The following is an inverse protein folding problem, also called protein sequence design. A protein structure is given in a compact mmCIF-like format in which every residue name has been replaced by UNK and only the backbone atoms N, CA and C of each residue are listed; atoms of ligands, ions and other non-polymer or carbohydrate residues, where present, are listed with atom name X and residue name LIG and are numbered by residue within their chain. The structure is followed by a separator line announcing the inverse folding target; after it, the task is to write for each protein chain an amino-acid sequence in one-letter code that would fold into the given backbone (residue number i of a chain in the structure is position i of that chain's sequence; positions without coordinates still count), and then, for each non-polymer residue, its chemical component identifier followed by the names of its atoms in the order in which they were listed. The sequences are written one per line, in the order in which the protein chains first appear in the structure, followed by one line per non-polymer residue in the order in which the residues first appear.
data_IF_282973927893
#
_entry.id   IF_282973927893
#
_cell.length_a   1.000
_cell.length_b   1.000
_cell.length_c   1.000
_cell.angle_alpha   90.00
_cell.angle_beta   90.00
_cell.angle_gamma   90.00
#
_symmetry.space_group_name_H-M   'P 1'
#
loop_
_entity.id
_entity.type
_entity.pdbx_description
1 polymer ?
#
# COMPACT_ATOMS: atom_id res chain seq x y z
N UNK A 1 -2.37 25.74 -25.66
CA UNK A 1 -2.97 24.44 -25.72
C UNK A 1 -2.67 24.14 -24.07
N UNK A 2 -3.74 23.54 -22.74
CA UNK A 2 -3.64 23.01 -22.02
C UNK A 2 -3.43 21.45 -21.93
N UNK A 3 -2.03 20.98 -21.70
CA UNK A 3 -1.72 19.70 -21.60
C UNK A 3 -2.65 19.26 -20.54
N UNK A 4 -3.49 18.03 -20.22
CA UNK A 4 -4.10 17.32 -19.46
C UNK A 4 -2.97 16.99 -18.41
N UNK A 5 -3.07 17.82 -17.48
CA UNK A 5 -2.16 17.70 -15.94
C UNK A 5 -2.02 16.27 -15.80
N UNK A 6 -0.75 15.60 -15.73
CA UNK A 6 -0.22 13.90 -15.26
C UNK A 6 -0.33 14.39 -14.01
N UNK A 7 -0.72 13.09 -13.30
CA UNK A 7 -1.15 13.37 -12.01
C UNK A 7 -0.04 13.43 -10.88
N UNK A 8 0.15 14.07 -9.84
CA UNK A 8 1.20 14.19 -9.22
C UNK A 8 2.26 12.58 -8.37
N UNK A 9 0.90 11.79 -8.23
CA UNK A 9 1.41 10.07 -7.92
C UNK A 9 1.28 9.56 -9.05
N UNK A 10 2.09 8.50 -9.84
CA UNK A 10 1.56 7.54 -10.77
C UNK A 10 2.28 6.00 -9.95
N UNK A 11 1.25 5.26 -10.52
CA UNK A 11 1.41 3.69 -10.09
C UNK A 11 1.67 3.05 -11.27
N UNK A 12 3.14 2.30 -11.67
CA UNK A 12 3.29 1.54 -12.39
C UNK A 12 3.10 0.07 -12.33
N UNK A 13 2.60 -0.99 -12.55
CA UNK A 13 2.09 -2.00 -11.87
C UNK A 13 2.38 -3.30 -13.84
N UNK A 14 2.92 -4.08 -14.11
CA UNK A 14 3.27 -4.70 -14.99
C UNK A 14 1.89 -5.61 -15.50
N UNK A 15 0.66 -5.99 -14.30
CA UNK A 15 -0.18 -5.99 -14.62
C UNK A 15 -0.84 -7.38 -13.00
N UNK A 16 -2.17 -7.27 -12.85
CA UNK A 16 -2.23 -8.05 -11.21
C UNK A 16 -3.18 -9.08 -12.23
N UNK A 17 -2.37 -10.25 -11.95
CA UNK A 17 -3.47 -11.47 -12.35
C UNK A 17 -4.30 -11.89 -11.77
N UNK A 18 -4.60 -11.60 -10.12
CA UNK A 18 -5.43 -12.02 -9.33
C UNK A 18 -6.97 -11.50 -9.58
N UNK A 19 -7.91 -12.41 -9.20
CA UNK A 19 -9.28 -12.12 -9.67
C UNK A 19 -10.06 -11.18 -8.52
N UNK A 20 -10.56 -9.72 -8.60
CA UNK A 20 -11.00 -9.26 -7.32
C UNK A 20 -10.51 -9.23 -6.45
N UNK A 21 -9.18 -8.88 -6.07
CA UNK A 21 -7.91 -9.02 -5.02
C UNK A 21 -8.69 -8.29 -4.16
N UNK A 22 -8.26 -8.75 -2.80
CA UNK A 22 -7.86 -7.39 -1.64
C UNK A 22 -7.07 -6.83 -1.67
N UNK A 23 -7.08 -5.54 -1.52
CA UNK A 23 -5.69 -4.88 -1.59
C UNK A 23 -5.39 -4.51 -0.23
N UNK A 24 -4.26 -4.82 0.48
CA UNK A 24 -3.77 -4.63 1.71
C UNK A 24 -2.49 -3.62 1.30
N UNK A 25 -2.75 -1.82 2.45
CA UNK A 25 -1.52 -1.18 2.52
C UNK A 25 -1.19 -1.58 4.30
N UNK A 26 0.04 -1.25 4.00
CA UNK A 26 1.13 -0.88 4.92
C UNK A 26 1.90 -0.03 4.89
N UNK A 27 1.31 1.61 4.68
CA UNK A 27 2.07 2.90 5.01
C UNK A 27 3.04 2.95 6.52
N UNK A 28 4.34 3.69 6.40
CA UNK A 28 4.93 3.58 7.82
C UNK A 28 4.06 5.02 9.01
N UNK A 29 3.34 4.15 10.34
CA UNK A 29 2.87 5.02 11.18
C UNK A 29 3.58 4.64 12.63
N UNK A 30 2.61 4.75 13.22
CA UNK A 30 2.58 4.26 14.84
C UNK A 30 3.55 3.09 15.19
N UNK A 31 4.31 2.57 15.92
CA UNK A 31 4.71 1.14 15.82
C UNK A 31 5.57 0.93 14.92
N UNK A 32 4.87 1.26 13.19
CA UNK A 32 5.02 0.75 11.93
C UNK A 32 4.49 -0.78 11.96
N UNK A 33 3.40 -0.89 13.26
CA UNK A 33 2.30 -2.07 12.58
C UNK A 33 1.92 -2.54 11.46
N UNK A 34 1.84 -1.34 10.92
CA UNK A 34 0.83 -1.70 9.24
C UNK A 34 2.51 -2.00 8.71
N UNK A 35 3.77 -1.49 8.38
CA UNK A 35 4.46 -1.63 7.37
C UNK A 35 5.06 -3.35 7.94
N UNK A 36 5.36 -3.58 9.35
CA UNK A 36 6.15 -5.05 9.66
C UNK A 36 4.46 -5.98 9.41
N UNK A 37 3.37 -5.70 9.62
CA UNK A 37 2.65 -6.84 9.21
C UNK A 37 2.26 -6.71 7.85
N UNK A 38 2.73 -6.22 6.95
CA UNK A 38 2.51 -6.40 5.63
C UNK A 38 3.48 -6.65 5.24
N UNK A 39 5.25 -6.85 5.48
CA UNK A 39 6.14 -7.04 4.83
C UNK A 39 6.11 -8.48 5.68
N UNK A 40 5.85 -8.90 6.43
CA UNK A 40 5.92 -9.80 6.81
C UNK A 40 4.49 -10.79 5.81
N UNK A 41 3.66 -10.45 5.68
CA UNK A 41 2.55 -10.66 4.78
C UNK A 41 3.43 -11.44 3.39
N UNK A 42 4.05 -10.06 3.00
CA UNK A 42 4.31 -10.13 1.64
C UNK A 42 5.54 -11.76 1.97
N UNK A 43 6.82 -11.71 2.85
CA UNK A 43 7.42 -13.01 3.25
C UNK A 43 6.98 -14.17 2.98
N UNK A 44 6.06 -14.46 4.03
CA UNK A 44 5.28 -15.57 3.76
C UNK A 44 4.21 -15.83 3.45
N UNK A 45 3.79 -14.88 2.02
CA UNK A 45 2.71 -15.86 1.17
C UNK A 45 3.95 -15.76 -0.14
N UNK A 46 5.11 -15.45 0.03
CA UNK A 46 6.39 -15.28 -1.45
C UNK A 46 5.77 -14.33 -2.40
N UNK A 47 5.03 -13.40 -2.23
CA UNK A 47 4.47 -12.41 -3.09
C UNK A 47 5.43 -11.75 -3.91
N UNK A 48 5.30 -11.72 -4.95
CA UNK A 48 5.92 -11.48 -6.75
C UNK A 48 5.86 -9.81 -6.51
N UNK A 49 6.75 -9.21 -6.69
CA UNK A 49 7.10 -8.05 -7.13
C UNK A 49 6.63 -7.77 -8.35
N UNK A 50 5.51 -6.56 -8.42
CA UNK A 50 4.52 -6.28 -9.63
C UNK A 50 4.77 -4.66 -10.30
N UNK A 51 5.40 -4.04 -9.31
CA UNK A 51 4.80 -2.29 -9.47
C UNK A 51 5.44 -1.82 -8.29
N UNK A 52 5.42 -0.29 -8.74
CA UNK A 52 5.71 0.48 -7.63
C UNK A 52 5.33 1.85 -7.77
N UNK A 53 4.94 2.64 -6.65
CA UNK A 53 4.25 4.10 -6.96
C UNK A 53 5.38 5.22 -6.56
N UNK A 54 5.42 6.30 -7.32
CA UNK A 54 6.36 7.04 -7.91
C UNK A 54 5.64 8.50 -7.82
N UNK A 55 6.46 9.43 -7.16
CA UNK A 55 5.94 10.81 -7.63
C UNK A 55 6.95 12.12 -7.66
N UNK A 56 6.89 13.08 -7.49
CA UNK A 56 7.67 14.13 -7.48
C UNK A 56 7.80 14.94 -5.81
N UNK A 57 6.67 14.43 -5.19
CA UNK A 57 6.87 15.16 -4.08
C UNK A 57 7.54 13.66 -3.00
N UNK A 58 7.68 12.29 -3.32
CA UNK A 58 8.41 11.53 -3.02
C UNK A 58 10.04 11.67 -2.53
N UNK A 59 10.52 11.42 -1.46
CA UNK A 59 12.19 11.97 -1.20
C UNK A 59 12.74 10.95 -2.19
N UNK A 60 13.65 11.89 -2.72
CA UNK A 60 14.73 10.94 -3.79
C UNK A 60 15.67 9.81 -3.59
N UNK A 61 14.83 8.55 -3.11
CA UNK A 61 15.80 7.81 -2.36
C UNK A 61 16.02 6.78 -3.22
N UNK A 62 16.42 5.47 -3.17
CA UNK A 62 16.26 3.84 -2.93
C UNK A 62 16.31 3.39 -2.03
N UNK A 63 15.82 2.24 -2.12
CA UNK A 63 15.98 1.19 -0.92
C UNK A 63 16.77 0.19 -1.51
N UNK A 64 17.70 -0.23 -0.61
CA UNK A 64 18.47 -1.30 -0.77
C UNK A 64 18.17 -2.38 0.11
N UNK A 65 18.21 -3.72 -0.42
CA UNK A 65 17.33 -5.28 0.38
C UNK A 65 17.69 -5.47 0.01
N UNK A 66 18.81 -6.72 0.41
CA UNK A 66 18.99 -8.07 0.22
C UNK A 66 19.65 -8.18 -0.95
N UNK A 67 20.63 -6.76 -1.50
CA UNK A 67 21.41 -6.66 -2.13
C UNK A 67 20.62 -6.14 -3.56
N UNK A 68 19.56 -5.59 -3.85
CA UNK A 68 18.51 -5.22 -4.86
C UNK A 68 18.32 -3.91 -4.41
N UNK A 69 17.45 -3.29 -5.52
CA UNK A 69 17.87 -1.56 -5.38
C UNK A 69 16.29 -1.54 -5.40
N UNK A 70 15.41 -0.86 -5.12
CA UNK A 70 13.95 -1.09 -5.20
C UNK A 70 13.24 0.72 -4.96
N UNK A 71 12.22 0.39 -5.50
CA UNK A 71 11.13 1.79 -5.29
C UNK A 71 10.49 2.02 -3.67
N UNK A 72 10.48 3.09 -3.56
CA UNK A 72 10.76 3.35 -2.20
C UNK A 72 8.57 2.78 -1.58
N UNK A 73 7.99 3.29 -2.46
CA UNK A 73 6.34 2.53 -2.25
C UNK A 73 6.53 1.25 -3.37
N UNK A 74 6.32 -0.02 -2.91
CA UNK A 74 6.14 -1.12 -4.01
C UNK A 74 4.84 -1.79 -4.04
N UNK A 75 4.67 -2.60 -4.92
CA UNK A 75 3.53 -3.60 -5.07
C UNK A 75 4.12 -4.44 -5.48
N UNK A 76 2.93 -5.74 -4.74
CA UNK A 76 3.52 -7.47 -4.82
C UNK A 76 1.89 -8.08 -4.91
N UNK A 77 2.24 -8.85 -4.98
CA UNK A 77 0.82 -9.94 -5.66
C UNK A 77 1.19 -11.40 -5.06
N UNK A 78 0.22 -11.84 -4.38
CA UNK A 78 -0.01 -13.31 -4.38
C UNK A 78 -1.15 -13.71 -5.14
N UNK A 79 -0.95 -14.23 -6.24
CA UNK A 79 -1.87 -14.53 -7.66
C UNK A 79 -2.99 -15.80 -6.64
N UNK A 80 -2.24 -16.78 -6.21
CA UNK A 80 -2.66 -18.24 -4.96
C UNK A 80 -4.32 -17.76 -3.98
N UNK A 81 -3.31 -16.59 -3.22
CA UNK A 81 -4.66 -16.12 -2.49
C UNK A 81 -5.10 -14.88 -2.72
N UNK A 82 -5.36 -14.29 -4.13
CA UNK A 82 -6.08 -13.10 -4.43
C UNK A 82 -5.56 -11.79 -3.45
N UNK A 83 -4.23 -11.43 -3.21
CA UNK A 83 -3.74 -10.54 -2.62
C UNK A 83 -2.85 -9.89 -3.04
N UNK A 84 -3.47 -8.11 -3.21
CA UNK A 84 -2.14 -7.45 -3.12
C UNK A 84 -1.84 -6.24 -2.03
N UNK A 85 -0.41 -6.36 -2.43
CA UNK A 85 -0.10 -5.49 -1.11
C UNK A 85 0.96 -4.18 -1.72
N UNK A 86 0.40 -3.17 -0.63
CA UNK A 86 1.23 -2.18 -0.93
C UNK A 86 1.98 -2.02 0.29
N UNK A 87 3.28 -1.29 -0.12
CA UNK A 87 4.02 -1.25 0.88
C UNK A 87 5.00 -0.23 0.83
N UNK A 88 5.38 0.81 1.61
CA UNK A 88 6.18 2.08 1.50
C UNK A 88 6.83 2.26 2.78
N UNK A 89 8.09 1.98 2.48
CA UNK A 89 9.59 2.40 3.36
C UNK A 89 9.71 4.17 3.30
N UNK A 90 8.92 5.27 3.41
CA UNK A 90 8.56 6.30 3.14
C UNK A 90 7.27 6.92 3.85
N UNK A 91 7.25 7.82 4.80
CA UNK A 91 6.33 8.33 5.48
C UNK A 91 5.30 9.13 3.97
N UNK A 92 4.26 9.30 3.79
CA UNK A 92 3.50 10.23 3.19
C UNK A 92 3.31 11.53 4.11
N UNK A 93 4.01 12.57 3.19
CA UNK A 93 3.62 13.83 3.78
C UNK A 93 2.58 14.40 3.56
N UNK A 94 1.68 14.99 4.48
CA UNK A 94 0.23 15.44 4.67
C UNK A 94 -0.43 16.46 3.34
N UNK A 95 0.71 17.04 2.99
CA UNK A 95 0.39 17.68 1.54
C UNK A 95 -0.01 16.74 0.43
N UNK A 96 0.41 16.06 0.22
CA UNK A 96 0.19 14.57 -1.34
C UNK A 96 -0.48 13.94 -0.25
N UNK A 97 -0.86 14.08 0.82
CA UNK A 97 -2.04 12.53 1.37
C UNK A 97 -3.03 12.37 0.25
N UNK A 98 -3.77 12.89 0.05
CA UNK A 98 -4.58 13.26 -1.02
C UNK A 98 -4.63 12.59 -2.09
N UNK A 99 -3.34 13.25 -2.78
CA UNK A 99 -3.04 12.59 -4.47
C UNK A 99 -2.73 11.46 -4.14
N UNK A 100 -2.05 10.81 -3.14
CA UNK A 100 -1.71 9.63 -3.35
C UNK A 100 -2.89 8.49 -2.83
N UNK A 101 -3.58 8.95 -1.72
CA UNK A 101 -5.09 8.34 -1.92
C UNK A 101 -5.91 8.00 -2.68
N UNK A 102 -6.10 9.49 -3.91
CA UNK A 102 -6.97 9.16 -5.00
C UNK A 102 -6.17 8.26 -5.95
N UNK A 103 -4.66 8.40 -6.23
CA UNK A 103 -4.29 7.46 -7.44
C UNK A 103 -4.40 6.25 -6.78
N UNK A 104 -4.27 5.65 -5.53
CA UNK A 104 -4.71 4.32 -4.86
C UNK A 104 -6.03 4.14 -5.60
N UNK A 105 -6.65 4.79 -4.84
CA UNK A 105 -8.15 3.94 -5.23
C UNK A 105 -8.42 4.37 -6.76
N UNK A 106 -8.30 5.20 -7.49
CA UNK A 106 -8.39 4.91 -9.05
C UNK A 106 -7.93 3.50 -9.41
N UNK A 107 -6.40 3.12 -9.09
CA UNK A 107 -5.74 2.14 -9.41
C UNK A 107 -6.53 1.25 -8.85
N UNK A 108 -6.79 0.93 -7.86
CA UNK A 108 -8.07 -0.01 -7.13
C UNK A 108 -8.91 -0.95 -7.98
N UNK A 109 -9.44 0.25 -7.92
CA UNK A 109 -10.91 0.35 -8.82
C UNK A 109 -10.55 -0.20 -10.27
N UNK A 110 -9.29 0.34 -10.93
CA UNK A 110 -8.79 0.03 -12.63
C UNK A 110 -8.38 -1.24 -12.24
N UNK A 111 -8.24 -2.29 -11.02
CA UNK A 111 -7.75 -4.13 -11.10
C UNK A 111 -8.82 -4.38 -10.27
N UNK A 112 -10.43 -3.76 -9.98
CA UNK A 112 -11.95 -4.23 -9.81
C UNK A 112 -11.15 -4.96 -8.52
N UNK A 113 -10.60 -4.49 -7.35
CA UNK A 113 -10.45 -4.77 -5.79
C UNK A 113 -11.92 -5.03 -5.20
N UNK A 114 -12.23 -6.00 -4.48
CA UNK A 114 -12.67 -6.59 -3.99
C UNK A 114 -13.49 -5.62 -2.44
N UNK A 115 -12.30 -5.36 -1.86
CA UNK A 115 -11.71 -4.42 -0.59
C UNK A 115 -10.02 -4.21 -0.33
N UNK A 116 -10.01 -2.94 0.46
CA UNK A 116 -9.38 -2.32 0.77
C UNK A 116 -8.86 -2.51 1.89
N UNK A 117 -7.86 -2.81 3.03
CA UNK A 117 -7.36 -2.69 4.39
C UNK A 117 -6.50 -2.22 5.04
N UNK A 118 -6.54 -1.53 5.30
CA UNK A 118 -5.67 -0.40 5.82
C UNK A 118 -5.36 -1.01 7.17
N UNK A 119 -4.01 -1.69 7.26
CA UNK A 119 -3.13 -2.10 8.60
C UNK A 119 -2.56 -0.63 9.64
N UNK A 120 -2.89 -0.48 10.65
CA UNK A 120 -1.95 0.70 11.26
C UNK A 120 -1.79 0.57 12.68
N UNK A 121 -0.82 1.10 13.79
CA UNK A 121 -0.87 0.75 14.97
C UNK A 121 -1.81 2.14 15.71
N UNK A 122 -2.06 1.64 16.75
CA UNK A 122 -3.34 2.62 18.08
C UNK A 122 -2.18 2.91 19.03
N UNK A 123 -2.02 3.82 19.48
CA UNK A 123 -1.34 3.65 21.20
C UNK A 123 -2.28 3.94 22.09
N UNK A 124 -1.94 2.83 22.98
CA UNK A 124 -3.56 2.69 24.02
C UNK A 124 -2.50 2.57 25.39
N UNK A 125 -3.36 3.08 26.56
CA UNK A 125 -2.86 3.10 27.35
C UNK A 125 -3.50 1.79 28.28
N UNK A 126 -2.36 0.75 28.18
CA UNK A 126 -2.49 -0.04 29.08
C UNK A 126 -1.67 -1.73 28.64
N UNK A 127 -1.55 -2.42 29.30
CA UNK A 127 -0.65 -3.42 28.99
C UNK A 127 -1.12 -4.10 28.23
N UNK A 128 -2.74 -4.10 28.04
CA UNK A 128 -2.90 -5.57 26.94
C UNK A 128 -2.86 -5.01 25.94
N UNK A 129 -2.62 -5.76 24.18
CA UNK A 129 -2.38 -5.89 23.20
C UNK A 129 -3.65 -6.22 22.30
N UNK A 130 -4.49 -4.79 22.25
CA UNK A 130 -5.80 -4.94 21.25
C UNK A 130 -5.72 -5.10 19.87
N UNK A 131 -6.48 -5.49 19.43
CA UNK A 131 -6.78 -5.07 17.70
C UNK A 131 -8.07 -4.27 17.31
N UNK A 132 -7.99 -3.41 16.99
CA UNK A 132 -9.47 -2.55 16.97
C UNK A 132 -9.83 -2.58 15.28
N UNK A 133 -11.14 -2.73 14.75
CA UNK A 133 -11.69 -2.62 13.19
C UNK A 133 -12.35 -1.54 13.19
N UNK A 134 -12.30 -0.32 12.02
CA UNK A 134 -13.53 0.66 11.14
C UNK A 134 -13.36 0.11 10.01
N UNK A 135 -14.94 0.16 9.63
CA UNK A 135 -15.66 -0.29 8.72
C UNK A 135 -16.21 1.02 7.60
N UNK A 136 -16.42 0.65 6.41
CA UNK A 136 -16.96 1.98 5.77
C UNK A 136 -18.72 1.46 5.55
N UNK A 137 -19.11 0.11 5.49
CA UNK A 137 -20.14 -0.38 6.02
C UNK A 137 -20.50 -1.44 7.05
N UNK A 138 -20.80 -1.55 7.08
CA UNK A 138 -21.65 -2.91 8.06
C UNK A 138 -21.80 -4.22 8.17
N UNK A 139 -21.54 -4.58 6.77
CA UNK A 139 -21.42 -5.64 6.00
C UNK A 139 -19.60 -5.98 6.09
N UNK A 140 -18.68 -4.87 6.23
CA UNK A 140 -17.10 -5.28 6.55
C UNK A 140 -16.56 -5.06 8.44
N UNK A 141 -17.83 -4.81 9.02
CA UNK A 141 -17.69 -5.30 10.83
C UNK A 141 -17.49 -6.62 10.81
#
# INVERSE_FOLDING_TARGET
MAEAGEGSVNIRVKGIKSRNPIVIEGFPGIGLVGNIATQHMIEELKMTYVGAMDSKYFPPIAVLFRGLINMPVRIYESEANNVVAVISDIPVHPTVSYEVSKAMIDWTVSIKAREIVSVAGIATMGEDHRVFGGATTPALL
#
